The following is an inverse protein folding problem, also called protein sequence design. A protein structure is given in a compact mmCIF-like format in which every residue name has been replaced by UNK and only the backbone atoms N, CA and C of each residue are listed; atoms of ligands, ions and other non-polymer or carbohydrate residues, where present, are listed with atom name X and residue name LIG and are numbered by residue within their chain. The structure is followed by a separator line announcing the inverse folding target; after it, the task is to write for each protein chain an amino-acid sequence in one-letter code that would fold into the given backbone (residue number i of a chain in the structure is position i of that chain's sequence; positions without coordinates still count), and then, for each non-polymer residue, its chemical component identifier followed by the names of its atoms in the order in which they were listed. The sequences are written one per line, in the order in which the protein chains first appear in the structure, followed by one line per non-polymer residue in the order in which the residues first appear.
data_IF_688659929150
#
_entry.id   IF_688659929150
#
_cell.length_a   1.000
_cell.length_b   1.000
_cell.length_c   1.000
_cell.angle_alpha   90.00
_cell.angle_beta   90.00
_cell.angle_gamma   90.00
#
_symmetry.space_group_name_H-M   'P 1'
#
loop_
_entity.id
_entity.type
_entity.pdbx_description
1 polymer ?
#
# COMPACT_ATOMS: atom_id res chain seq x y z
N UNK A 1 -8.87 28.21 -13.63
CA UNK A 1 -10.00 27.24 -12.58
C UNK A 1 -8.92 26.58 -11.60
N UNK A 2 -9.67 26.75 -9.54
CA UNK A 2 -9.24 25.67 -9.29
C UNK A 2 -9.86 24.79 -8.86
N UNK A 3 -9.32 23.53 -9.56
CA UNK A 3 -10.01 22.27 -9.49
C UNK A 3 -9.81 21.86 -8.15
N UNK A 4 -11.06 20.85 -7.70
CA UNK A 4 -11.41 20.49 -6.65
C UNK A 4 -12.20 19.02 -6.81
N UNK A 5 -12.14 18.14 -5.47
CA UNK A 5 -12.83 17.19 -5.47
C UNK A 5 -13.70 17.40 -4.41
N UNK A 6 -15.03 16.97 -4.66
CA UNK A 6 -16.19 16.94 -3.69
C UNK A 6 -15.70 15.51 -2.85
N UNK A 7 -15.95 15.76 -1.55
CA UNK A 7 -15.27 14.56 -0.56
C UNK A 7 -14.26 14.03 -0.60
N UNK A 8 -13.17 14.98 -1.18
CA UNK A 8 -11.77 14.64 -1.01
C UNK A 8 -10.86 14.89 0.20
N UNK A 9 -12.01 15.37 1.69
CA UNK A 9 -11.01 15.43 2.79
C UNK A 9 -12.48 15.32 3.22
N UNK A 10 -12.10 14.47 4.25
CA UNK A 10 -12.97 15.10 5.77
C UNK A 10 -12.16 15.45 7.31
N UNK A 11 -12.75 15.69 8.51
CA UNK A 11 -12.18 15.97 9.07
C UNK A 11 -11.26 15.33 9.85
N UNK A 12 -10.91 14.11 9.39
CA UNK A 12 -9.82 13.10 9.89
C UNK A 12 -8.72 13.01 8.73
N UNK A 13 -9.17 13.60 7.82
CA UNK A 13 -7.93 14.27 6.29
C UNK A 13 -8.36 13.68 5.34
N UNK A 14 -7.11 13.09 4.19
CA UNK A 14 -7.78 13.04 2.51
C UNK A 14 -7.98 11.74 2.72
N UNK A 15 -9.41 11.48 1.93
CA UNK A 15 -9.98 10.32 1.52
C UNK A 15 -9.03 9.67 0.40
N UNK A 16 -9.60 8.85 0.62
CA UNK A 16 -9.03 7.83 -1.24
C UNK A 16 -9.15 8.56 -2.21
N UNK A 17 -10.55 9.10 -2.48
CA UNK A 17 -10.94 9.80 -3.66
C UNK A 17 -10.12 11.38 -3.49
N UNK A 18 -9.86 11.34 -2.26
CA UNK A 18 -8.81 13.23 -2.45
C UNK A 18 -7.30 12.55 -3.19
N UNK A 19 -7.04 11.14 -2.25
CA UNK A 19 -6.04 10.69 -2.90
C UNK A 19 -5.69 10.70 -4.07
N UNK A 20 -6.39 10.16 -5.03
CA UNK A 20 -6.40 9.84 -6.28
C UNK A 20 -6.51 11.45 -6.97
N UNK A 21 -7.04 11.99 -6.44
CA UNK A 21 -7.57 13.49 -7.31
C UNK A 21 -6.25 14.07 -7.43
N UNK A 22 -5.56 13.66 -6.27
CA UNK A 22 -4.15 15.03 -5.80
C UNK A 22 -2.72 14.14 -6.98
N UNK A 23 -3.09 12.92 -7.39
CA UNK A 23 -2.05 12.29 -8.46
C UNK A 23 -2.94 12.83 -9.84
N UNK A 24 -3.91 12.54 -9.81
CA UNK A 24 -4.64 13.54 -11.31
C UNK A 24 -4.01 14.87 -11.47
N UNK A 25 -3.52 15.62 -10.55
CA UNK A 25 -3.60 17.28 -10.41
C UNK A 25 -2.24 16.96 -10.77
N UNK A 26 -0.86 16.08 -10.08
CA UNK A 26 -0.02 15.89 -10.45
C UNK A 26 0.93 15.94 -11.56
N UNK A 27 0.03 14.20 -12.56
CA UNK A 27 0.47 14.39 -13.29
C UNK A 27 -0.25 15.51 -14.60
N UNK A 28 -1.86 16.21 -14.62
CA UNK A 28 -2.20 17.38 -15.40
C UNK A 28 -1.42 18.22 -15.52
N UNK A 29 -0.56 18.52 -14.31
CA UNK A 29 0.27 19.83 -14.07
C UNK A 29 1.96 19.02 -14.61
N UNK A 30 1.97 17.97 -15.08
CA UNK A 30 3.20 17.91 -15.91
C UNK A 30 4.02 17.30 -14.64
N UNK A 31 3.69 17.14 -12.78
CA UNK A 31 5.03 16.66 -11.77
C UNK A 31 4.57 15.19 -11.83
N UNK A 32 4.52 14.22 -13.10
CA UNK A 32 4.35 12.96 -13.07
C UNK A 32 5.13 12.50 -12.00
N UNK A 33 6.48 12.55 -12.01
CA UNK A 33 7.77 11.92 -11.35
C UNK A 33 7.16 11.75 -9.65
N UNK A 34 6.56 12.87 -9.34
CA UNK A 34 5.83 12.82 -7.73
C UNK A 34 4.95 11.46 -7.29
N UNK A 35 4.36 11.31 -8.95
CA UNK A 35 3.33 9.96 -8.77
C UNK A 35 4.05 8.79 -8.87
N UNK A 36 5.05 8.44 -9.59
CA UNK A 36 5.99 7.78 -9.62
C UNK A 36 6.88 7.64 -8.84
N UNK A 37 7.28 8.39 -7.94
CA UNK A 37 8.47 8.26 -6.69
C UNK A 37 7.51 7.39 -5.73
N UNK A 38 6.35 7.49 -5.53
CA UNK A 38 5.37 7.30 -4.43
C UNK A 38 4.80 5.52 -5.33
N UNK A 39 4.67 5.35 -6.56
CA UNK A 39 4.56 3.96 -7.10
C UNK A 39 5.59 3.26 -6.86
N UNK A 40 6.94 3.66 -7.36
CA UNK A 40 8.27 2.91 -6.99
C UNK A 40 8.59 2.45 -5.53
N UNK A 41 8.49 3.39 -4.25
CA UNK A 41 8.06 2.75 -2.82
C UNK A 41 7.54 1.99 -2.97
N UNK A 42 6.71 1.56 -3.48
CA UNK A 42 5.36 0.56 -3.23
C UNK A 42 6.19 -0.57 -3.98
N UNK A 43 6.89 -0.47 -4.75
CA UNK A 43 7.19 -2.00 -5.56
C UNK A 43 7.17 -1.90 -6.73
N UNK A 44 6.23 -0.89 -7.53
CA UNK A 44 5.71 -0.86 -9.20
C UNK A 44 7.20 -0.39 -9.68
N UNK A 45 6.75 -1.04 -10.92
CA UNK A 45 7.77 -0.97 -12.34
C UNK A 45 6.71 0.15 -13.05
N UNK A 46 7.80 0.37 -14.26
CA UNK A 46 7.32 1.30 -15.73
C UNK A 46 6.23 1.21 -16.38
N UNK A 47 5.59 -0.83 -16.20
CA UNK A 47 4.59 -1.32 -16.47
C UNK A 47 3.28 -1.43 -15.65
N UNK A 48 3.65 -0.62 -14.16
CA UNK A 48 2.65 -0.29 -13.62
C UNK A 48 2.52 -1.61 -13.03
N UNK A 49 3.37 -2.97 -12.75
CA UNK A 49 3.31 -4.10 -12.81
C UNK A 49 4.26 -4.11 -11.06
N UNK A 50 3.69 -4.53 -10.12
CA UNK A 50 4.98 -5.18 -8.92
C UNK A 50 5.67 -5.80 -9.35
N UNK A 51 6.80 -5.30 -9.20
CA UNK A 51 8.48 -5.81 -9.80
C UNK A 51 8.66 -7.58 -9.27
N UNK A 52 9.11 -8.25 -9.91
CA UNK A 52 10.02 -9.29 -9.14
C UNK A 52 10.23 -9.43 -8.39
N UNK A 53 11.57 -8.44 -7.90
CA UNK A 53 12.52 -8.17 -6.93
C UNK A 53 11.83 -7.97 -5.78
N UNK A 54 10.19 -7.00 -5.74
CA UNK A 54 9.62 -6.91 -5.19
C UNK A 54 8.70 -7.62 -4.22
N UNK A 55 8.09 -9.15 -5.42
CA UNK A 55 7.49 -10.31 -4.97
C UNK A 55 8.36 -11.43 -4.07
N UNK A 56 9.53 -11.47 -5.43
CA UNK A 56 10.52 -12.55 -4.63
C UNK A 56 11.57 -12.25 -4.74
N UNK A 57 11.85 -11.39 -3.72
CA UNK A 57 13.11 -10.93 -2.54
C UNK A 57 14.03 -12.54 -2.52
N UNK A 58 15.34 -11.87 -2.87
CA UNK A 58 16.79 -13.12 -3.14
C UNK A 58 16.98 -13.72 -1.61
N UNK A 59 16.27 -14.74 -1.20
CA UNK A 59 16.43 -15.46 0.10
C UNK A 59 16.95 -16.72 -0.38
N UNK A 60 17.71 -17.05 0.33
CA UNK A 60 18.54 -18.76 0.44
C UNK A 60 18.41 -19.26 1.71
N UNK A 61 17.29 -20.71 2.02
CA UNK A 61 17.54 -21.58 2.87
C UNK A 61 18.40 -23.02 2.88
N UNK A 62 19.52 -22.73 3.43
CA UNK A 62 20.36 -23.83 3.43
C UNK A 62 19.59 -24.78 3.63
N UNK A 63 20.31 -26.17 3.22
CA UNK A 63 19.95 -27.51 3.86
C UNK A 63 20.10 -27.96 5.23
N UNK A 64 18.80 -28.35 5.54
CA UNK A 64 18.62 -28.79 7.03
C UNK A 64 18.25 -27.77 7.50
N UNK A 65 17.81 -26.34 7.25
CA UNK A 65 17.26 -25.37 8.25
C UNK A 65 16.13 -25.19 7.79
N UNK A 66 14.94 -24.63 8.42
CA UNK A 66 13.53 -24.09 8.26
C UNK A 66 13.57 -22.68 8.63
N UNK A 67 12.64 -21.88 8.13
CA UNK A 67 12.37 -20.47 7.68
C UNK A 67 11.16 -19.90 9.36
N UNK A 68 11.43 -19.20 10.29
CA UNK A 68 10.35 -18.50 10.75
C UNK A 68 10.07 -17.55 10.72
N UNK A 69 9.02 -16.50 11.18
CA UNK A 69 8.74 -15.47 11.05
C UNK A 69 9.24 -14.85 12.33
N UNK A 70 10.13 -13.42 11.83
CA UNK A 70 10.67 -12.46 13.05
C UNK A 70 9.69 -12.06 14.29
N UNK A 71 10.24 -11.39 15.17
CA UNK A 71 9.53 -11.01 16.17
C UNK A 71 8.47 -9.94 15.51
N UNK A 72 9.24 -9.32 14.29
CA UNK A 72 8.63 -8.05 13.89
C UNK A 72 7.73 -8.24 12.68
N UNK A 73 8.10 -9.71 12.36
CA UNK A 73 6.72 -9.83 11.33
C UNK A 73 6.00 -10.14 11.61
N UNK A 74 5.86 -10.82 12.99
CA UNK A 74 4.43 -11.31 13.67
C UNK A 74 4.11 -10.19 14.57
N UNK A 75 4.56 -9.03 14.76
CA UNK A 75 4.01 -7.84 14.55
C UNK A 75 3.43 -7.53 14.17
N UNK A 76 3.56 -7.14 12.78
CA UNK A 76 3.05 -6.74 11.39
C UNK A 76 1.60 -7.23 11.28
N UNK A 77 2.12 -8.75 11.39
CA UNK A 77 0.70 -9.44 10.93
C UNK A 77 -0.13 -9.32 12.24
N UNK A 78 -0.34 -8.95 13.44
CA UNK A 78 -0.82 -8.82 14.34
C UNK A 78 -1.61 -7.11 14.04
N UNK A 79 -0.89 -6.55 13.82
CA UNK A 79 -1.50 -5.02 13.30
C UNK A 79 -2.47 -5.23 11.73
N UNK A 80 -2.25 -5.84 11.16
CA UNK A 80 -2.75 -6.06 10.17
C UNK A 80 -4.00 -6.85 10.69
N UNK A 81 -4.07 -7.78 11.33
CA UNK A 81 -5.34 -8.37 11.88
C UNK A 81 -6.00 -7.42 11.80
N UNK A 82 -5.26 -6.96 13.20
CA UNK A 82 -6.44 -5.80 14.15
C UNK A 82 -6.93 -4.73 13.41
N UNK A 83 -6.12 -3.98 12.12
CA UNK A 83 -6.84 -3.07 11.19
C UNK A 83 -8.27 -3.60 10.50
N UNK A 84 -8.36 -4.72 10.40
CA UNK A 84 -9.28 -5.57 9.52
C UNK A 84 -10.27 -6.86 10.52
N UNK A 85 -10.10 -6.59 11.49
CA UNK A 85 -11.10 -7.63 12.39
C UNK A 85 -12.03 -6.41 12.85
N UNK A 86 -13.17 -6.07 12.48
CA UNK A 86 -14.17 -4.88 12.82
C UNK A 86 -14.84 -5.37 13.56
N UNK A 87 -15.06 -6.61 14.10
CA UNK A 87 -16.32 -7.28 15.23
C UNK A 87 -16.07 -8.90 16.18
N UNK A 88 -14.81 -9.44 15.84
CA UNK A 88 -14.87 -10.87 16.71
C UNK A 88 -13.76 -11.41 16.89
N UNK A 89 -12.37 -10.79 16.61
CA UNK A 89 -11.19 -11.36 17.45
C UNK A 89 -11.35 -12.39 16.01
N UNK A 90 -11.77 -12.12 15.01
CA UNK A 90 -11.62 -13.46 13.61
C UNK A 90 -11.90 -12.09 12.03
N UNK A 91 -11.59 -12.99 11.33
CA UNK A 91 -11.64 -12.62 10.17
C UNK A 91 -13.18 -12.86 9.17
N UNK A 92 -14.13 -11.99 9.93
CA UNK A 92 -15.23 -12.16 9.17
C UNK A 92 -15.46 -12.00 8.01
N UNK A 93 -16.22 -12.96 6.78
CA UNK A 93 -16.50 -12.51 5.93
C UNK A 93 -17.82 -11.33 5.35
N UNK A 94 -16.96 -10.35 5.31
CA UNK A 94 -18.33 -8.76 5.21
C UNK A 94 -18.19 -9.22 3.66
N UNK A 95 -19.55 -9.87 3.26
CA UNK A 95 -19.89 -9.95 1.66
C UNK A 95 -20.80 -8.79 1.49
#
# INVERSE_FOLDING_TARGET
IRQSCLGGVTLNGITQKGFLFLHLIFVQKGRHETTWTVLRQFGYDNQIRLSNDFLYPRFSVPSGCSTEISALGSQFLQMLFRKYDLVSFCLSFDG
#
